data_IF_965774567228
#
_entry.id   IF_965774567228
#
_cell.length_a   1.000
_cell.length_b   1.000
_cell.length_c   1.000
_cell.angle_alpha   90.00
_cell.angle_beta   90.00
_cell.angle_gamma   90.00
#
_symmetry.space_group_name_H-M   'P 1'
#
loop_
_entity.id
_entity.type
_entity.pdbx_description
1 polymer ?
#
# COMPACT_ATOMS: atom_id res chain seq x y z
N UNK A 1 -9.65 -22.40 6.45
CA UNK A 1 -9.73 -23.11 5.59
C UNK A 1 -8.33 -24.34 5.12
N UNK A 2 -8.61 -25.22 4.79
CA UNK A 2 -7.20 -25.59 5.26
C UNK A 2 -7.52 -26.13 3.36
N UNK A 3 -6.12 -26.02 2.64
CA UNK A 3 -5.62 -26.23 1.59
C UNK A 3 -4.46 -27.32 1.11
N UNK A 4 -4.47 -27.71 -0.38
CA UNK A 4 -3.15 -28.32 -0.56
C UNK A 4 -2.03 -27.07 -0.78
N UNK A 5 -0.46 -27.40 -0.44
CA UNK A 5 0.23 -26.26 -0.47
C UNK A 5 0.86 -26.00 -2.22
N UNK A 6 0.30 -26.91 -3.20
CA UNK A 6 0.71 -26.39 -4.24
C UNK A 6 -0.22 -25.37 -4.64
N UNK A 7 -1.59 -25.24 -4.22
CA UNK A 7 -2.67 -24.02 -4.25
C UNK A 7 -2.42 -22.56 -4.05
N UNK A 8 -0.88 -22.77 -2.81
CA UNK A 8 -0.63 -21.59 -2.55
C UNK A 8 -0.25 -20.45 -3.55
N UNK A 9 -0.54 -19.35 -3.90
CA UNK A 9 -0.60 -18.20 -4.71
C UNK A 9 0.15 -16.88 -3.45
N UNK A 10 0.49 -15.75 -4.71
CA UNK A 10 1.01 -14.94 -4.21
C UNK A 10 -0.24 -14.09 -3.73
N UNK A 11 -0.73 -12.85 -2.65
CA UNK A 11 -1.40 -12.36 -2.26
C UNK A 11 -2.09 -13.13 -1.32
N UNK A 12 -2.50 -14.67 -1.09
CA UNK A 12 -3.00 -15.17 -0.11
C UNK A 12 -2.24 -14.69 0.98
N UNK A 13 -3.17 -15.13 2.46
CA UNK A 13 -2.75 -15.17 3.63
C UNK A 13 -3.16 -16.87 4.07
N UNK A 14 -1.73 -17.16 4.90
CA UNK A 14 -2.07 -18.41 5.22
C UNK A 14 -1.52 -18.32 6.90
N UNK A 15 -1.69 -19.23 7.81
CA UNK A 15 -1.23 -19.34 9.13
C UNK A 15 -0.14 -20.46 8.89
N UNK A 16 0.79 -19.99 9.58
CA UNK A 16 1.56 -20.81 9.92
C UNK A 16 2.51 -20.69 11.45
N UNK A 17 2.77 -21.63 12.04
CA UNK A 17 3.56 -21.37 13.61
C UNK A 17 2.88 -20.41 14.56
N UNK A 18 1.67 -20.52 14.50
CA UNK A 18 0.74 -19.57 14.99
C UNK A 18 0.85 -17.83 14.71
N UNK A 19 1.27 -17.52 13.63
CA UNK A 19 1.19 -16.14 12.92
C UNK A 19 0.55 -15.92 11.84
N UNK A 20 -0.03 -15.15 10.76
CA UNK A 20 -0.24 -14.89 10.10
C UNK A 20 0.63 -13.99 8.57
N UNK A 21 0.89 -14.73 7.58
CA UNK A 21 1.79 -14.85 7.07
C UNK A 21 0.68 -14.23 5.30
N UNK A 22 1.59 -13.14 4.87
CA UNK A 22 1.26 -12.66 3.37
C UNK A 22 1.97 -13.65 2.40
N UNK A 23 1.72 -14.18 1.41
CA UNK A 23 2.62 -14.69 0.45
C UNK A 23 2.64 -13.98 -0.55
N UNK A 24 4.29 -13.51 -1.08
CA UNK A 24 4.79 -12.58 -1.61
C UNK A 24 5.14 -13.61 -3.17
N UNK A 25 5.60 -14.26 -2.84
CA UNK A 25 5.90 -15.16 -3.90
C UNK A 25 6.02 -16.77 -3.62
N UNK A 26 5.72 -17.64 -4.61
CA UNK A 26 5.73 -18.98 -4.77
C UNK A 26 6.58 -19.90 -5.83
N UNK A 27 7.15 -20.97 -6.20
CA UNK A 27 7.45 -21.41 -6.65
C UNK A 27 7.65 -22.81 -6.31
N UNK A 28 7.08 -24.01 -7.40
CA UNK A 28 7.37 -25.29 -7.48
C UNK A 28 8.65 -25.85 -7.95
N UNK A 29 9.06 -26.18 -7.61
CA UNK A 29 9.85 -27.04 -7.70
C UNK A 29 10.08 -28.68 -7.64
N UNK A 30 10.37 -29.39 -9.23
CA UNK A 30 10.16 -30.81 -9.55
C UNK A 30 11.53 -31.28 -9.71
N UNK A 31 12.19 -31.84 -8.41
CA UNK A 31 13.72 -31.86 -8.68
C UNK A 31 13.73 -34.02 -9.36
N UNK A 32 14.62 -33.83 -10.15
CA UNK A 32 14.97 -35.23 -10.91
C UNK A 32 14.61 -36.77 -10.07
N UNK A 33 14.68 -36.46 -8.72
CA UNK A 33 14.52 -37.32 -7.87
C UNK A 33 13.81 -37.06 -6.88
N UNK A 34 12.82 -38.12 -6.12
CA UNK A 34 11.95 -37.00 -4.65
C UNK A 34 10.85 -36.73 -5.38
N UNK A 35 9.81 -36.19 -4.69
CA UNK A 35 8.15 -35.43 -4.62
C UNK A 35 8.96 -33.64 -4.92
N UNK A 36 7.86 -33.23 -5.50
CA UNK A 36 7.55 -32.04 -5.59
C UNK A 36 7.74 -31.07 -4.69
N UNK A 37 8.00 -30.05 -4.44
CA UNK A 37 8.43 -29.24 -3.17
C UNK A 37 7.22 -27.75 -3.70
N UNK A 38 7.36 -27.24 -2.81
CA UNK A 38 7.06 -25.56 -3.23
C UNK A 38 8.24 -24.79 -2.43
N UNK A 39 8.31 -23.70 -3.32
CA UNK A 39 9.36 -22.58 -2.21
C UNK A 39 8.17 -21.36 -1.54
N UNK A 40 8.02 -20.65 -0.51
CA UNK A 40 6.86 -19.61 -0.62
C UNK A 40 8.10 -18.55 0.04
N UNK A 41 7.83 -17.24 -0.63
CA UNK A 41 8.61 -16.18 0.21
C UNK A 41 7.30 -15.66 0.81
N UNK A 42 7.22 -15.22 2.21
CA UNK A 42 5.92 -14.74 2.83
C UNK A 42 6.08 -13.55 4.08
N UNK A 43 5.48 -12.39 3.90
CA UNK A 43 6.06 -11.43 5.05
C UNK A 43 4.89 -11.87 6.33
N UNK A 44 5.66 -11.41 7.61
CA UNK A 44 4.67 -11.66 8.64
C UNK A 44 4.06 -10.20 8.89
N UNK A 45 2.22 -10.39 9.12
CA UNK A 45 1.74 -9.11 9.12
C UNK A 45 1.76 -8.65 10.60
N UNK A 46 2.49 -8.86 11.40
CA UNK A 46 2.60 -8.21 12.86
C UNK A 46 3.86 -7.50 12.44
N UNK A 47 4.93 -8.38 12.14
CA UNK A 47 6.31 -7.99 12.54
C UNK A 47 6.74 -6.91 11.20
N UNK A 48 6.29 -7.53 9.63
CA UNK A 48 6.96 -7.15 8.64
C UNK A 48 7.76 -7.52 7.82
N UNK A 49 8.45 -9.21 8.81
CA UNK A 49 9.66 -9.38 8.57
C UNK A 49 9.42 -10.63 7.73
N UNK A 50 10.11 -10.85 6.87
CA UNK A 50 9.96 -11.81 5.78
C UNK A 50 10.55 -13.39 6.11
N UNK A 51 10.12 -14.11 5.35
CA UNK A 51 10.82 -15.60 5.78
C UNK A 51 10.51 -16.38 3.88
N UNK A 52 11.20 -17.55 4.11
CA UNK A 52 11.25 -18.27 3.04
C UNK A 52 10.52 -19.62 3.80
N UNK A 53 9.56 -20.63 3.39
CA UNK A 53 9.23 -21.49 3.52
C UNK A 53 8.79 -22.43 2.54
N UNK A 54 9.25 -24.01 2.96
CA UNK A 54 9.08 -25.03 1.84
C UNK A 54 8.14 -25.92 2.50
N UNK A 55 7.36 -26.21 1.49
CA UNK A 55 6.32 -27.43 1.95
C UNK A 55 6.15 -28.68 0.53
N UNK A 56 5.91 -29.66 0.59
CA UNK A 56 5.51 -30.65 -0.05
C UNK A 56 4.77 -30.18 -0.60
N UNK A 57 4.16 -30.60 -2.10
CA UNK A 57 3.22 -29.60 -3.05
C UNK A 57 1.77 -30.69 -2.45
N UNK A 58 1.87 -31.47 -1.68
CA UNK A 58 0.77 -32.55 -1.57
C UNK A 58 0.49 -31.72 0.52
N UNK A 59 1.38 -32.00 1.27
CA UNK A 59 1.24 -31.12 2.59
C UNK A 59 -0.22 -29.84 2.71
N UNK A 60 -1.11 -30.03 3.53
CA UNK A 60 -2.21 -28.86 4.24
C UNK A 60 -1.30 -27.71 4.84
N UNK A 61 -1.84 -26.47 4.34
CA UNK A 61 -1.76 -25.20 5.06
C UNK A 61 -3.01 -24.74 5.19
N UNK A 62 -2.68 -23.86 6.31
CA UNK A 62 -4.10 -23.14 6.76
C UNK A 62 -4.02 -21.96 6.11
N UNK A 63 -4.77 -21.25 4.88
CA UNK A 63 -5.13 -20.42 4.24
C UNK A 63 -6.26 -19.97 4.92
N UNK A 64 -6.18 -18.39 5.39
CA UNK A 64 -6.94 -17.43 5.98
C UNK A 64 -7.89 -16.64 5.26
N UNK A 65 -9.32 -16.15 5.69
CA UNK A 65 -10.54 -15.77 4.54
C UNK A 65 -9.41 -13.98 4.80
N UNK A 66 -9.47 -13.82 3.08
CA UNK A 66 -9.06 -12.24 3.17
C UNK A 66 -10.18 -11.50 2.22
N UNK A 67 -10.73 -10.56 2.87
CA UNK A 67 -11.66 -9.81 2.30
C UNK A 67 -11.34 -8.00 1.98
N UNK A 68 -11.38 -7.88 0.73
CA UNK A 68 -10.91 -5.99 0.52
C UNK A 68 -12.44 -5.60 0.90
N UNK A 69 -12.37 -4.22 1.32
CA UNK A 69 -13.71 -3.91 1.73
C UNK A 69 -13.75 -2.10 1.67
N UNK A 70 -14.42 -1.38 0.78
CA UNK A 70 -14.20 0.20 0.82
C UNK A 70 -14.78 0.79 1.61
N UNK A 71 -13.85 1.75 2.10
CA UNK A 71 -14.46 3.33 2.76
C UNK A 71 -14.20 4.07 2.36
N UNK A 72 -14.41 5.36 3.21
CA UNK A 72 -14.22 6.89 3.24
C UNK A 72 -13.36 7.39 3.90
N UNK A 73 -12.48 8.08 4.27
CA UNK A 73 -11.68 9.18 4.91
C UNK A 73 -13.10 10.04 5.95
N UNK A 74 -13.25 9.82 6.96
CA UNK A 74 -14.16 10.44 7.51
C UNK A 74 -13.40 11.88 8.45
N UNK A 75 -12.73 11.16 9.66
CA UNK A 75 -12.29 12.65 10.58
C UNK A 75 -11.38 11.35 11.33
N UNK A 76 -10.19 12.49 12.12
CA UNK A 76 -9.24 11.76 13.25
C UNK A 76 -10.06 12.05 14.50
N UNK A 77 -9.87 10.83 15.47
CA UNK A 77 -10.01 11.19 16.51
C UNK A 77 -8.80 10.55 17.45
N UNK A 78 -8.18 11.74 18.04
CA UNK A 78 -6.87 11.55 18.71
C UNK A 78 -5.66 10.81 17.88
N UNK A 79 -4.87 9.86 17.79
CA UNK A 79 -4.52 8.89 16.86
C UNK A 79 -5.25 8.27 15.76
N UNK A 80 -6.27 7.69 16.13
CA UNK A 80 -6.99 7.09 15.31
C UNK A 80 -7.62 7.87 14.23
N UNK A 81 -7.63 6.87 12.99
CA UNK A 81 -8.55 7.41 11.77
C UNK A 81 -9.49 7.16 11.41
N UNK A 82 -10.81 7.61 12.05
CA UNK A 82 -12.00 7.12 11.71
C UNK A 82 -12.58 6.94 10.35
N UNK A 83 -12.68 6.01 10.16
CA UNK A 83 -13.54 5.31 8.36
C UNK A 83 -14.71 4.94 8.21
N UNK A 84 -15.69 5.79 7.29
CA UNK A 84 -17.16 5.55 6.97
C UNK A 84 -17.24 4.49 6.08
N UNK A 85 -17.87 3.63 6.04
CA UNK A 85 -18.52 2.69 5.29
C UNK A 85 -19.40 3.83 4.52
N UNK A 86 -19.53 3.56 3.21
CA UNK A 86 -20.44 4.92 2.30
C UNK A 86 -21.17 4.23 2.04
N UNK A 87 -21.65 2.73 2.08
CA UNK A 87 -22.91 2.54 1.98
C UNK A 87 -23.75 2.30 3.24
N UNK A 88 -23.43 1.24 4.17
CA UNK A 88 -23.98 1.41 5.47
C UNK A 88 -23.76 2.63 6.70
N UNK A 89 -22.85 3.06 6.57
CA UNK A 89 -22.44 4.39 7.37
C UNK A 89 -21.91 3.88 8.75
N UNK A 90 -21.56 2.62 8.83
CA UNK A 90 -21.21 2.18 9.87
C UNK A 90 -19.06 2.61 10.20
N UNK A 91 -19.08 3.03 11.33
CA UNK A 91 -17.06 3.39 11.10
C UNK A 91 -16.73 2.32 11.49
N UNK A 92 -15.12 2.32 10.88
CA UNK A 92 -14.33 1.60 11.37
C UNK A 92 -13.00 2.72 12.17
N UNK A 93 -12.87 2.27 12.95
CA UNK A 93 -11.58 2.95 13.57
C UNK A 93 -10.18 1.87 13.52
N UNK A 94 -9.31 2.89 13.04
CA UNK A 94 -8.11 2.20 12.58
C UNK A 94 -7.00 3.39 13.51
N UNK A 95 -6.10 2.54 13.98
CA UNK A 95 -4.94 3.55 14.43
C UNK A 95 -3.95 4.11 13.39
N UNK A 96 -3.50 5.08 13.28
CA UNK A 96 -2.39 5.87 12.28
C UNK A 96 -1.62 4.56 11.73
N UNK A 97 -1.17 4.21 12.76
CA UNK A 97 0.14 3.52 11.88
C UNK A 97 -0.21 2.50 11.16
N UNK A 98 -1.05 2.18 10.67
CA UNK A 98 -1.66 0.80 9.95
C UNK A 98 -1.53 1.28 8.47
N UNK A 99 -1.62 2.89 8.32
CA UNK A 99 -0.95 3.62 7.07
C UNK A 99 0.13 4.43 7.26
N UNK A 100 1.53 3.61 7.63
CA UNK A 100 2.56 4.01 7.23
C UNK A 100 3.01 5.43 7.02
N UNK A 101 3.46 5.76 6.09
CA UNK A 101 4.06 7.35 5.19
C UNK A 101 2.98 7.31 4.40
N UNK A 102 1.93 6.32 3.92
CA UNK A 102 0.28 6.80 3.32
C UNK A 102 -0.51 7.81 3.93
N UNK A 103 -0.03 7.77 5.26
CA UNK A 103 -0.99 8.72 6.00
C UNK A 103 -1.07 10.14 5.79
N UNK A 104 0.08 10.73 5.62
CA UNK A 104 0.47 11.96 4.87
C UNK A 104 -0.46 12.26 3.55
N UNK A 105 -0.75 11.60 2.79
CA UNK A 105 -1.48 11.64 1.78
C UNK A 105 -3.40 11.67 1.99
N UNK A 106 -3.76 11.38 3.01
CA UNK A 106 -4.92 11.03 3.64
C UNK A 106 -5.85 12.53 3.34
N UNK A 107 -7.15 12.60 2.78
CA UNK A 107 -8.15 13.84 2.27
C UNK A 107 -9.11 13.58 2.74
N UNK A 108 -10.13 14.52 2.75
CA UNK A 108 -11.33 14.42 3.58
C UNK A 108 -12.16 13.43 2.15
N UNK A 109 -12.90 12.79 3.03
CA UNK A 109 -14.12 12.28 1.80
C UNK A 109 -13.10 11.23 0.81
N UNK A 110 -11.57 11.19 1.42
CA UNK A 110 -10.98 9.94 0.34
C UNK A 110 -11.45 8.50 0.21
N UNK A 111 -12.14 8.58 -0.64
CA UNK A 111 -12.18 6.75 -0.86
C UNK A 111 -10.66 5.57 -0.99
N UNK A 112 -10.99 5.06 0.00
CA UNK A 112 -9.72 3.63 0.27
C UNK A 112 -10.40 2.52 0.22
N UNK A 113 -9.01 1.50 -0.02
CA UNK A 113 -9.71 -0.15 0.69
C UNK A 113 -9.17 -0.24 1.76
N UNK A 114 -9.62 -0.95 2.54
CA UNK A 114 -9.59 -1.77 3.91
C UNK A 114 -9.08 -3.54 3.67
N UNK A 115 -7.59 -3.94 3.77
CA UNK A 115 -7.68 -5.66 3.77
C UNK A 115 -8.03 -6.05 5.08
N UNK A 116 -9.08 -6.81 4.82
CA UNK A 116 -9.74 -7.62 6.32
C UNK A 116 -9.06 -9.19 6.74
N UNK A 117 -8.83 -9.46 7.22
CA UNK A 117 -8.07 -11.07 7.20
C UNK A 117 -8.70 -11.63 8.68
N UNK A 118 -9.94 -13.02 8.43
CA UNK A 118 -10.91 -13.04 9.31
C UNK A 118 -11.91 -12.06 10.01
N UNK A 119 -12.00 -10.80 9.30
CA UNK A 119 -12.62 -9.79 9.95
C UNK A 119 -11.56 -8.52 10.52
N UNK A 120 -10.40 -9.30 10.45
CA UNK A 120 -9.05 -8.08 11.57
C UNK A 120 -8.61 -7.24 10.31
N UNK A 121 -8.86 -5.87 10.54
CA UNK A 121 -7.41 -4.70 9.85
C UNK A 121 -6.64 -5.07 9.85
N UNK A 122 -6.28 -5.68 8.35
CA UNK A 122 -3.96 -5.85 8.23
C UNK A 122 -3.61 -4.53 7.64
N UNK A 123 -4.37 -3.82 6.73
CA UNK A 123 -3.89 -3.03 5.82
C UNK A 123 -4.65 -1.87 5.09
N UNK A 124 -4.30 -0.67 4.63
CA UNK A 124 -4.78 0.23 4.27
C UNK A 124 -4.19 0.37 2.52
N UNK A 125 -5.32 0.43 1.55
CA UNK A 125 -4.59 1.01 0.41
C UNK A 125 -5.62 2.43 -0.24
N UNK A 126 -4.86 3.17 -0.30
CA UNK A 126 -5.69 4.15 -0.99
C UNK A 126 -5.19 4.74 -2.32
N UNK A 127 -5.75 5.68 -2.78
CA UNK A 127 -6.07 5.54 -4.21
C UNK A 127 -4.70 5.88 -5.12
N UNK A 128 -4.23 5.15 -5.78
CA UNK A 128 -2.74 5.96 -6.35
C UNK A 128 -2.37 6.75 -6.47
N UNK A 129 -2.92 7.94 -6.76
CA UNK A 129 -2.89 9.17 -7.56
C UNK A 129 -3.45 9.64 -6.38
N UNK A 130 -2.88 11.13 -5.57
CA UNK A 130 -3.73 12.13 -5.32
C UNK A 130 -3.12 13.69 -5.74
N UNK A 131 -3.79 14.37 -5.32
CA UNK A 131 -3.47 15.82 -6.23
C UNK A 131 -3.28 16.66 -4.85
N UNK A 132 -2.05 17.31 -5.00
CA UNK A 132 -1.45 18.42 -3.84
C UNK A 132 -1.37 19.66 -4.74
N UNK A 133 -1.11 20.67 -3.87
CA UNK A 133 -0.41 21.92 -4.14
C UNK A 133 0.81 21.87 -3.77
N UNK A 134 2.13 22.79 -4.57
CA UNK A 134 3.24 22.97 -3.82
C UNK A 134 3.19 24.24 -2.89
N UNK A 135 3.85 24.05 -2.12
CA UNK A 135 3.72 24.78 -1.22
C UNK A 135 5.39 25.49 -0.86
N UNK A 136 6.54 25.11 -1.93
CA UNK A 136 7.45 25.48 -1.69
C UNK A 136 8.14 24.78 -2.94
N UNK A 137 9.01 25.95 -4.03
CA UNK A 137 9.75 25.22 -5.14
C UNK A 137 10.19 26.20 -5.52
N UNK A 138 12.10 26.62 -5.98
CA UNK A 138 12.74 27.03 -6.69
C UNK A 138 11.86 28.03 -7.35
N UNK A 139 12.03 28.99 -8.36
CA UNK A 139 11.59 29.83 -8.95
C UNK A 139 12.09 29.25 -10.01
N UNK A 140 10.76 29.04 -11.71
CA UNK A 140 11.65 29.22 -13.33
C UNK A 140 12.60 29.94 -13.43
N UNK A 141 13.92 29.50 -13.62
CA UNK A 141 14.57 30.70 -14.61
C UNK A 141 14.51 30.57 -15.94
N UNK A 142 14.11 31.45 -16.01
CA UNK A 142 14.19 31.97 -17.62
C UNK A 142 15.33 32.45 -18.35
N UNK A 143 15.82 31.04 -19.56
CA UNK A 143 16.86 30.93 -20.53
C UNK A 143 17.63 29.60 -19.93
N UNK A 144 17.33 29.20 -19.07
CA UNK A 144 17.82 27.29 -18.81
C UNK A 144 17.28 26.67 -20.02
N UNK A 145 18.34 26.27 -20.52
CA UNK A 145 18.28 25.09 -21.30
C UNK A 145 16.86 24.12 -20.30
N UNK A 146 16.42 23.19 -21.16
CA UNK A 146 15.20 22.40 -20.98
C UNK A 146 16.21 21.24 -20.85
N UNK A 147 17.24 21.19 -20.13
CA UNK A 147 18.45 19.85 -19.17
C UNK A 147 17.69 19.65 -18.35
N UNK A 148 16.89 18.62 -18.22
CA UNK A 148 15.75 17.78 -17.12
C UNK A 148 16.10 17.64 -16.10
N UNK A 149 16.93 18.31 -15.16
CA UNK A 149 16.91 17.72 -13.89
C UNK A 149 16.08 18.39 -13.27
N UNK A 150 14.85 17.42 -12.78
CA UNK A 150 14.05 17.88 -11.32
C UNK A 150 14.42 18.69 -10.25
N UNK A 151 13.74 19.66 -9.88
CA UNK A 151 14.22 20.03 -8.50
C UNK A 151 13.22 19.69 -7.62
N UNK A 152 13.32 19.90 -5.85
CA UNK A 152 12.71 19.58 -5.12
C UNK A 152 11.78 20.55 -5.11
N UNK A 153 10.93 19.79 -4.04
CA UNK A 153 9.32 20.66 -4.08
C UNK A 153 8.92 20.22 -2.60
N UNK A 154 7.91 20.96 -2.09
CA UNK A 154 7.27 20.54 -0.50
C UNK A 154 6.09 20.40 -1.27
N UNK A 155 5.35 19.50 -1.07
CA UNK A 155 3.66 19.52 -0.96
C UNK A 155 2.75 20.30 0.20
N UNK A 156 1.75 20.63 -0.07
CA UNK A 156 0.59 21.23 1.19
C UNK A 156 0.73 20.13 1.99
N UNK A 157 0.86 18.79 2.13
CA UNK A 157 0.48 17.80 3.07
C UNK A 157 2.42 17.82 3.74
N UNK A 158 3.50 18.78 3.43
CA UNK A 158 4.60 18.26 4.36
C UNK A 158 5.76 17.53 3.64
N UNK A 159 5.31 16.82 2.35
CA UNK A 159 6.20 15.82 2.10
C UNK A 159 6.64 16.46 1.05
N UNK A 160 8.38 16.03 0.76
CA UNK A 160 8.93 16.48 -0.23
C UNK A 160 8.89 15.60 -1.27
N UNK A 161 8.99 16.31 -2.28
CA UNK A 161 9.50 15.31 -3.78
C UNK A 161 9.88 16.56 -4.93
N UNK A 162 10.17 15.72 -5.80
CA UNK A 162 11.47 16.18 -7.22
C UNK A 162 10.08 16.31 -7.90
N UNK A 163 10.59 17.49 -8.34
CA UNK A 163 9.33 18.15 -9.50
C UNK A 163 9.94 18.35 -10.90
N UNK A 164 9.51 18.70 -11.92
CA UNK A 164 10.17 19.42 -13.37
C UNK A 164 10.68 20.42 -12.97
N UNK A 165 11.53 21.23 -13.89
CA UNK A 165 11.69 22.76 -13.59
C UNK A 165 10.88 23.23 -13.92
N UNK A 166 9.95 23.24 -14.57
CA UNK A 166 9.04 24.26 -14.50
C UNK A 166 7.95 24.80 -13.61
N UNK A 167 7.89 23.58 -12.83
CA UNK A 167 6.66 23.45 -11.83
C UNK A 167 7.06 24.96 -11.10
N UNK A 168 6.33 25.30 -10.18
CA UNK A 168 6.05 26.33 -9.80
C UNK A 168 5.35 26.53 -8.05
N UNK A 169 5.80 27.24 -7.15
CA UNK A 169 4.88 26.98 -6.12
C UNK A 169 3.71 27.45 -6.33
N UNK A 170 2.09 27.24 -5.58
CA UNK A 170 1.28 27.37 -5.92
C UNK A 170 0.28 26.30 -6.76
N UNK A 171 1.63 26.10 -7.74
CA UNK A 171 0.43 25.23 -8.92
C UNK A 171 -0.04 23.32 -7.87
N UNK A 172 -1.00 23.14 -8.24
CA UNK A 172 -1.39 21.76 -8.31
C UNK A 172 -0.91 20.72 -9.29
N UNK A 173 -0.28 19.77 -8.71
CA UNK A 173 0.26 18.35 -9.13
C UNK A 173 -0.68 17.36 -8.33
N UNK A 174 -0.69 16.33 -9.52
CA UNK A 174 -1.21 14.68 -9.66
C UNK A 174 0.60 14.16 -9.28
N UNK A 175 0.30 13.34 -7.85
CA UNK A 175 1.47 12.25 -7.11
C UNK A 175 0.80 10.87 -6.72
N UNK A 176 1.74 10.13 -7.19
CA UNK A 176 1.53 8.71 -6.23
C UNK A 176 1.95 9.07 -5.18
N UNK A 177 0.93 7.94 -4.37
CA UNK A 177 0.57 7.69 -2.87
C UNK A 177 1.53 7.24 -2.24
N UNK A 178 2.19 6.29 -3.39
CA UNK A 178 3.11 5.00 -2.86
C UNK A 178 4.33 5.73 -2.59
N UNK A 179 4.92 6.71 -3.34
CA UNK A 179 6.28 7.30 -3.04
C UNK A 179 6.49 9.05 -3.09
N UNK A 180 5.22 9.38 -3.25
CA UNK A 180 4.95 11.07 -3.61
C UNK A 180 6.01 11.13 -4.68
N UNK A 181 5.94 10.56 -6.09
CA UNK A 181 6.17 10.99 -6.88
C UNK A 181 5.47 11.96 -8.41
N UNK A 182 6.18 12.98 -9.12
CA UNK A 182 4.88 13.03 -9.75
C UNK A 182 4.68 12.73 -10.97
N UNK A 183 3.69 12.84 -11.27
CA UNK A 183 3.07 12.23 -12.49
C UNK A 183 2.55 13.66 -13.51
N UNK A 184 1.80 14.78 -13.08
CA UNK A 184 1.36 15.58 -13.99
C UNK A 184 0.81 16.83 -13.49
N UNK A 185 0.85 17.81 -13.84
CA UNK A 185 -0.23 19.25 -13.73
C UNK A 185 -1.74 18.71 -13.48
N UNK A 186 -1.98 19.18 -12.40
CA UNK A 186 -3.33 18.64 -11.97
C UNK A 186 -4.29 19.39 -13.35
N UNK A 187 -5.47 18.77 -13.81
CA UNK A 187 -6.36 19.21 -14.66
C UNK A 187 -7.50 19.94 -14.43
N UNK A 188 -8.04 21.27 -14.19
CA UNK A 188 -9.04 22.01 -13.95
C UNK A 188 -10.09 21.19 -13.96
#
# INVERSE_FOLDING_TARGET
MKQQANLIRAGQVIEHDGRRWTVLKQQIITPGKGGAFIQVEMRDLNTGNKTNERWRTADSVERLMTEDKDYTYSYMDGENVVLMDPVTFEQLILPQDIFGDQFAFLQDNMPLNVKLVEGDPVGVELPPHVTLEITEADPVVKGQTASSSYKPAVLSNGVKTMVPPFIEAGERIVVRTDDASYVERAKD
#
